data_IF_186425165363
#
_entry.id   IF_186425165363
#
_cell.length_a   1.000
_cell.length_b   1.000
_cell.length_c   1.000
_cell.angle_alpha   90.00
_cell.angle_beta   90.00
_cell.angle_gamma   90.00
#
_symmetry.space_group_name_H-M   'P 1'
#
loop_
_entity.id
_entity.type
_entity.pdbx_description
1 polymer ?
#
# COMPACT_ATOMS: atom_id res chain seq x y z
N UNK A 1 -0.30 11.42 36.76
CA UNK A 1 -2.03 11.44 36.12
C UNK A 1 -1.59 11.00 35.32
N UNK A 2 -1.90 9.89 34.59
CA UNK A 2 -1.22 8.91 33.10
C UNK A 2 -2.68 9.19 32.27
N UNK A 3 -2.69 9.69 31.28
CA UNK A 3 -3.98 9.30 30.19
C UNK A 3 -3.35 7.94 29.24
N UNK A 4 -3.74 7.29 29.96
CA UNK A 4 -3.60 6.11 28.84
C UNK A 4 -4.76 5.97 27.90
N UNK A 5 -4.24 6.24 26.76
CA UNK A 5 -5.77 6.48 25.62
C UNK A 5 -5.78 4.85 25.59
N UNK A 6 -7.09 4.59 25.84
CA UNK A 6 -7.39 3.22 25.49
C UNK A 6 -8.12 3.17 24.26
N UNK A 7 -6.79 2.53 23.83
CA UNK A 7 -7.26 1.39 22.46
C UNK A 7 -6.19 1.38 21.04
N UNK A 8 -5.06 2.09 21.39
CA UNK A 8 -4.22 1.72 19.98
C UNK A 8 -4.18 -0.19 20.05
N UNK A 9 -4.62 -0.54 19.38
CA UNK A 9 -3.96 -1.58 18.72
C UNK A 9 -3.11 -1.96 18.03
N UNK A 10 -2.16 -2.65 18.38
CA UNK A 10 -0.89 -2.78 17.90
C UNK A 10 -0.96 -2.65 16.46
N UNK A 11 0.27 -2.50 15.33
CA UNK A 11 -0.20 -2.28 13.73
C UNK A 11 1.11 -3.27 13.56
N UNK A 12 0.77 -3.81 12.56
CA UNK A 12 1.10 -5.29 12.05
C UNK A 12 1.47 -5.24 10.73
N UNK A 13 2.69 -5.03 9.73
CA UNK A 13 2.79 -5.04 8.38
C UNK A 13 2.92 -6.42 7.94
N UNK A 14 2.25 -6.32 6.76
CA UNK A 14 2.31 -7.79 6.37
C UNK A 14 2.69 -7.90 4.81
N UNK A 15 3.33 -9.00 4.56
CA UNK A 15 3.52 -9.09 3.02
C UNK A 15 2.51 -10.21 2.47
N UNK A 16 1.84 -10.09 1.30
CA UNK A 16 0.97 -10.78 0.73
C UNK A 16 1.01 -11.15 -0.32
N UNK A 17 0.65 -12.31 -1.23
CA UNK A 17 0.78 -12.38 -2.87
C UNK A 17 -0.75 -12.08 -3.43
N UNK A 18 -1.42 -12.45 -2.39
CA UNK A 18 -2.84 -11.81 -2.72
C UNK A 18 -3.54 -11.10 -2.00
N UNK A 19 -4.98 -10.19 -2.70
CA UNK A 19 -5.43 -9.74 -1.81
C UNK A 19 -6.24 -10.56 -1.12
N UNK A 20 -6.69 -11.76 -1.91
CA UNK A 20 -7.57 -12.62 -0.27
C UNK A 20 -6.87 -13.40 0.47
N UNK A 21 -5.46 -13.28 0.39
CA UNK A 21 -4.24 -13.56 1.74
C UNK A 21 -4.05 -12.59 2.57
N UNK A 22 -4.23 -11.37 1.70
CA UNK A 22 -4.39 -9.87 2.60
C UNK A 22 -5.43 -10.02 3.63
N UNK A 23 -6.53 -10.20 2.55
CA UNK A 23 -7.65 -10.58 3.69
C UNK A 23 -7.45 -11.61 5.15
N UNK A 24 -7.53 -12.57 4.76
CA UNK A 24 -7.24 -13.65 5.39
C UNK A 24 -6.68 -13.50 6.67
N UNK A 25 -5.19 -12.56 6.30
CA UNK A 25 -4.55 -12.36 7.93
C UNK A 25 -4.68 -11.24 8.10
N UNK A 26 -5.90 -10.45 7.62
CA UNK A 26 -6.19 -9.62 8.54
C UNK A 26 -7.56 -9.89 9.23
N UNK A 27 -8.52 -10.67 9.00
CA UNK A 27 -9.51 -11.40 9.91
C UNK A 27 -9.32 -11.96 11.10
N UNK A 28 -7.73 -12.22 10.70
CA UNK A 28 -7.16 -13.45 12.26
C UNK A 28 -6.64 -12.60 12.94
N UNK A 29 -6.06 -11.29 12.66
CA UNK A 29 -5.54 -10.47 13.56
C UNK A 29 -5.92 -9.69 14.79
N UNK A 30 -5.12 -9.77 15.55
CA UNK A 30 -5.90 -8.97 16.55
C UNK A 30 -5.03 -6.91 16.72
N UNK A 31 -4.28 -7.01 15.75
CA UNK A 31 -3.24 -5.85 15.44
C UNK A 31 -3.19 -5.43 14.40
N UNK A 32 -3.87 -4.29 13.73
CA UNK A 32 -4.03 -3.80 12.53
C UNK A 32 -3.08 -3.94 11.64
N UNK A 33 -3.94 -4.75 10.57
CA UNK A 33 -3.06 -5.07 9.30
C UNK A 33 -2.60 -4.02 8.27
N UNK A 34 -1.38 -3.96 8.51
CA UNK A 34 -1.08 -3.06 7.12
C UNK A 34 -0.43 -3.54 5.63
N UNK A 35 -0.73 -3.65 4.61
CA UNK A 35 -0.63 -4.65 3.57
C UNK A 35 0.64 -4.10 3.18
N UNK A 36 1.63 -4.69 2.60
CA UNK A 36 3.01 -4.25 1.67
C UNK A 36 2.54 -4.24 0.25
N UNK A 37 2.21 -3.10 -0.50
CA UNK A 37 1.97 -2.65 -1.89
C UNK A 37 3.31 -1.94 -2.99
N UNK A 38 3.78 -2.62 -3.92
CA UNK A 38 4.64 -2.16 -4.67
C UNK A 38 3.77 -1.75 -5.90
N UNK A 39 4.14 -0.30 -6.17
CA UNK A 39 3.46 0.43 -6.63
C UNK A 39 4.49 1.10 -8.20
N UNK A 40 3.70 0.93 -9.35
CA UNK A 40 4.37 2.21 -10.34
C UNK A 40 3.03 2.59 -11.31
N UNK A 41 3.04 3.62 -10.85
CA UNK A 41 2.23 4.58 -11.72
C UNK A 41 2.92 5.24 -13.01
N UNK A 42 2.49 5.39 -14.32
CA UNK A 42 2.77 6.11 -15.51
C UNK A 42 1.16 6.12 -16.09
N UNK A 43 1.37 7.45 -17.00
CA UNK A 43 0.51 7.76 -17.71
C UNK A 43 -0.57 6.93 -18.28
N UNK A 44 -0.28 5.61 -18.59
CA UNK A 44 -1.23 4.73 -19.05
C UNK A 44 -0.78 3.21 -18.54
N UNK A 45 -1.79 2.24 -18.32
CA UNK A 45 -1.61 0.91 -17.62
C UNK A 45 -0.80 0.15 -18.64
N UNK A 46 -0.64 0.54 -20.04
CA UNK A 46 0.42 -0.27 -20.76
C UNK A 46 1.49 0.39 -20.43
N UNK A 47 1.64 1.79 -20.43
CA UNK A 47 3.42 2.39 -19.91
C UNK A 47 3.79 1.56 -18.61
N UNK A 48 3.10 1.70 -17.61
CA UNK A 48 3.55 1.30 -16.00
C UNK A 48 3.56 -0.14 -16.08
N UNK A 49 3.06 -1.20 -17.05
CA UNK A 49 3.24 -2.78 -16.79
C UNK A 49 4.75 -2.70 -17.62
N UNK A 50 5.14 -2.06 -18.85
CA UNK A 50 6.38 -2.12 -19.54
C UNK A 50 7.60 -1.89 -18.88
N UNK A 51 7.14 -0.44 -17.80
CA UNK A 51 8.06 -0.48 -17.34
C UNK A 51 8.30 -0.86 -16.22
N UNK A 52 6.86 -1.62 -15.12
CA UNK A 52 7.76 -2.85 -14.22
C UNK A 52 8.24 -3.64 -14.63
N UNK A 53 7.89 -4.60 -15.96
CA UNK A 53 8.72 -5.44 -16.02
C UNK A 53 10.55 -5.25 -16.79
N UNK A 54 10.69 -3.83 -17.39
CA UNK A 54 12.08 -4.15 -17.35
C UNK A 54 12.63 -3.67 -15.68
N UNK A 55 12.10 -3.13 -14.62
CA UNK A 55 12.62 -3.12 -13.55
C UNK A 55 12.49 -4.34 -12.76
N UNK A 56 11.42 -5.07 -13.42
CA UNK A 56 11.39 -6.34 -12.97
C UNK A 56 11.82 -7.81 -13.76
N UNK A 57 13.15 -7.81 -14.04
CA UNK A 57 12.83 -9.01 -15.48
C UNK A 57 12.31 -9.91 -14.98
N UNK A 58 11.55 -10.60 -15.72
CA UNK A 58 10.91 -12.30 -16.15
C UNK A 58 9.68 -12.03 -14.96
N UNK A 59 9.07 -11.02 -14.31
CA UNK A 59 7.85 -10.49 -13.94
C UNK A 59 6.47 -10.37 -14.92
N UNK A 60 5.63 -11.03 -14.85
CA UNK A 60 4.29 -10.81 -15.33
C UNK A 60 3.24 -10.56 -14.99
N UNK A 61 1.91 -10.50 -15.56
CA UNK A 61 0.84 -10.27 -14.60
C UNK A 61 0.29 -11.56 -13.71
N UNK A 62 -0.09 -11.73 -12.73
CA UNK A 62 -0.14 -12.89 -12.21
C UNK A 62 0.83 -13.58 -11.58
N UNK A 63 1.86 -13.43 -11.95
CA UNK A 63 3.11 -13.68 -10.97
C UNK A 63 3.37 -14.01 -9.55
N UNK A 64 3.66 -14.88 -9.06
CA UNK A 64 3.22 -15.39 -7.92
C UNK A 64 4.34 -14.34 -7.19
N UNK A 65 4.40 -13.34 -6.31
CA UNK A 65 5.47 -12.31 -5.71
C UNK A 65 5.01 -12.15 -3.94
N UNK A 66 6.16 -11.91 -3.35
CA UNK A 66 5.66 -12.06 -2.11
C UNK A 66 5.19 -11.26 -1.29
N UNK A 67 4.81 -9.74 -2.38
CA UNK A 67 3.86 -8.37 -1.74
C UNK A 67 2.92 -8.49 -3.10
N UNK A 68 1.59 -7.48 -2.96
CA UNK A 68 1.22 -6.92 -3.45
C UNK A 68 1.95 -6.19 -4.45
N UNK A 69 1.26 -6.15 -5.95
CA UNK A 69 1.93 -5.33 -7.02
C UNK A 69 0.86 -4.32 -7.85
N UNK A 70 0.77 -3.40 -8.03
CA UNK A 70 0.19 -2.49 -9.12
C UNK A 70 1.14 -1.58 -9.83
N UNK A 71 1.06 -2.31 -11.18
CA UNK A 71 1.63 -0.89 -12.03
C UNK A 71 0.27 -0.83 -12.53
N UNK A 72 0.06 0.95 -12.97
CA UNK A 72 -1.35 1.31 -13.29
C UNK A 72 -0.90 2.83 -13.54
N UNK A 73 -2.51 2.83 -13.51
CA UNK A 73 -2.39 4.73 -13.70
C UNK A 73 -2.53 5.04 -12.35
N UNK A 74 -2.76 6.39 -11.85
CA UNK A 74 -3.29 7.23 -10.81
C UNK A 74 -4.44 6.75 -10.01
N UNK A 75 -5.61 6.96 -11.74
CA UNK A 75 -6.61 6.16 -11.13
C UNK A 75 -6.41 4.96 -10.83
N UNK A 76 -6.18 3.83 -11.04
CA UNK A 76 -6.27 2.40 -11.18
C UNK A 76 -5.84 2.46 -9.89
N UNK A 77 -4.70 3.32 -8.97
CA UNK A 77 -4.24 2.99 -7.88
C UNK A 77 -5.20 3.28 -7.03
N UNK A 78 -6.19 4.71 -6.99
CA UNK A 78 -7.06 5.42 -6.15
C UNK A 78 -8.49 4.07 -5.68
N UNK A 79 -8.74 3.54 -7.41
CA UNK A 79 -9.64 2.72 -7.26
C UNK A 79 -9.42 0.76 -6.05
N UNK A 80 -8.41 0.74 -6.25
CA UNK A 80 -7.77 -0.55 -5.78
C UNK A 80 -7.53 -0.39 -4.31
N UNK A 81 -7.29 1.08 -3.54
CA UNK A 81 -6.48 1.87 -2.75
C UNK A 81 -8.33 1.71 -1.52
N UNK A 82 -9.26 2.44 -2.60
CA UNK A 82 -10.62 2.59 -2.13
C UNK A 82 -11.42 0.94 -2.29
N UNK A 83 -11.00 -0.12 -3.14
CA UNK A 83 -11.35 -1.35 -2.75
C UNK A 83 -11.14 -2.06 -1.60
N UNK A 84 -9.57 -1.91 -1.41
CA UNK A 84 -9.22 -2.17 0.04
C UNK A 84 -9.73 -2.28 1.31
N UNK A 85 -9.89 -0.50 0.89
CA UNK A 85 -10.72 -0.01 2.17
C UNK A 85 -11.72 -0.77 2.45
N UNK A 86 -12.75 -0.54 1.41
CA UNK A 86 -14.32 -0.71 1.32
C UNK A 86 -14.56 -2.14 1.72
N UNK A 87 -13.75 -3.27 1.09
CA UNK A 87 -14.34 -4.72 0.92
C UNK A 87 -12.87 -5.16 2.69
N UNK A 88 -12.26 -4.18 3.21
CA UNK A 88 -11.60 -4.89 4.61
C UNK A 88 -11.07 -5.79 4.11
N UNK A 89 -10.08 -6.17 3.07
CA UNK A 89 -8.77 -6.40 3.08
C UNK A 89 -7.46 -6.31 3.64
N UNK A 90 -7.10 -5.26 4.05
CA UNK A 90 -5.98 -5.07 5.33
C UNK A 90 -6.92 -3.21 6.09
N UNK A 91 -6.39 -3.03 7.30
CA UNK A 91 -6.96 -1.77 8.07
C UNK A 91 -6.19 -0.50 7.25
N UNK A 92 -4.86 -0.94 6.42
CA UNK A 92 -4.08 -0.25 5.59
C UNK A 92 -3.29 -0.72 5.05
N UNK A 93 -2.60 0.12 4.00
CA UNK A 93 -2.02 -0.39 2.76
C UNK A 93 -0.70 0.81 3.26
N UNK A 94 0.80 0.01 2.80
CA UNK A 94 1.78 0.50 2.65
C UNK A 94 3.05 0.34 1.54
N UNK A 95 2.76 1.85 0.74
CA UNK A 95 2.85 2.28 -0.49
C UNK A 95 4.40 1.75 -0.61
N UNK A 96 4.99 1.13 -1.82
CA UNK A 96 5.95 1.40 -1.99
C UNK A 96 6.49 1.09 -3.15
N UNK A 97 7.68 2.07 -3.94
CA UNK A 97 8.43 2.55 -4.96
C UNK A 97 9.71 2.11 -5.19
N UNK A 98 10.16 2.15 -5.84
CA UNK A 98 11.45 2.18 -6.39
C UNK A 98 11.65 3.54 -6.56
N UNK A 99 10.98 4.32 -7.02
CA UNK A 99 11.32 6.36 -6.96
C UNK A 99 10.28 6.59 -6.10
N UNK A 100 10.87 6.92 -4.77
CA UNK A 100 10.36 7.23 -3.68
C UNK A 100 9.69 8.76 -3.62
N UNK A 101 10.26 9.86 -4.53
CA UNK A 101 9.99 10.60 -4.43
C UNK A 101 9.08 11.26 -5.70
N UNK A 102 8.79 10.63 -6.46
CA UNK A 102 7.23 10.49 -7.85
C UNK A 102 6.31 9.90 -7.04
N UNK A 103 6.78 8.89 -6.27
CA UNK A 103 5.85 8.32 -5.08
C UNK A 103 4.82 9.29 -4.57
N UNK A 104 5.41 10.54 -3.55
CA UNK A 104 5.57 11.43 -2.85
C UNK A 104 4.25 12.39 -3.50
N UNK A 105 4.97 12.99 -4.61
CA UNK A 105 4.63 13.85 -5.23
C UNK A 105 3.34 13.56 -5.84
N UNK A 106 3.14 12.12 -6.19
CA UNK A 106 1.97 11.46 -6.49
C UNK A 106 0.98 11.49 -5.77
N UNK A 107 1.13 11.18 -4.23
CA UNK A 107 0.37 11.20 -3.19
C UNK A 107 -0.08 12.75 -2.88
N UNK A 108 0.76 13.66 -2.69
CA UNK A 108 0.28 14.96 -2.47
C UNK A 108 -0.35 15.40 -3.50
N UNK A 109 -0.42 15.47 -4.37
CA UNK A 109 -0.72 15.95 -5.87
C UNK A 109 -2.35 15.11 -5.91
N UNK A 110 -2.09 14.07 -6.95
CA UNK A 110 -3.02 13.50 -7.59
C UNK A 110 -4.15 12.59 -7.00
N UNK A 111 -3.50 11.60 -6.00
CA UNK A 111 -4.14 10.62 -5.72
C UNK A 111 -4.89 10.89 -4.32
N UNK A 112 -5.27 11.84 -3.80
CA UNK A 112 -5.39 12.14 -2.44
C UNK A 112 -6.95 12.95 -3.07
N UNK A 113 -7.33 13.35 -4.31
CA UNK A 113 -8.08 13.97 -4.84
C UNK A 113 -8.97 12.92 -5.08
N UNK A 114 -8.46 12.08 -5.85
CA UNK A 114 -9.15 10.79 -6.68
C UNK A 114 -9.84 10.07 -5.51
N UNK A 115 -9.00 9.71 -4.16
CA UNK A 115 -9.88 9.15 -3.05
C UNK A 115 -10.76 10.03 -2.30
N UNK A 116 -10.54 10.84 -2.95
CA UNK A 116 -11.96 12.02 -2.38
C UNK A 116 -13.02 11.62 -2.76
N UNK A 117 -13.09 11.48 -3.95
CA UNK A 117 -14.26 11.21 -5.26
C UNK A 117 -14.58 9.53 -4.71
N UNK A 118 -13.78 8.88 -4.03
CA UNK A 118 -14.62 7.86 -3.73
C UNK A 118 -14.80 7.09 -2.51
N UNK A 119 -14.97 8.47 -1.83
CA UNK A 119 -15.55 8.67 -0.33
C UNK A 119 -15.10 8.11 0.63
N UNK A 120 -13.77 7.74 0.33
CA UNK A 120 -12.46 7.21 1.49
C UNK A 120 -11.85 8.44 1.76
N UNK A 121 -11.84 8.16 3.22
CA UNK A 121 -10.69 9.58 3.93
C UNK A 121 -9.28 8.82 4.42
N UNK A 122 -8.89 9.61 3.44
CA UNK A 122 -7.47 8.52 3.81
C UNK A 122 -6.35 9.33 4.14
N UNK A 123 -5.53 9.11 5.18
CA UNK A 123 -4.28 9.59 6.28
C UNK A 123 -3.48 9.03 5.18
N UNK A 124 -2.65 10.02 4.41
CA UNK A 124 -1.18 9.08 4.40
C UNK A 124 -0.12 10.09 5.66
N UNK A 125 0.85 8.79 6.16
CA UNK A 125 1.47 9.22 6.76
C UNK A 125 3.16 8.70 5.91
N UNK A 126 4.13 9.95 5.89
CA UNK A 126 5.39 9.29 5.40
C UNK A 126 6.19 8.41 6.19
N UNK A 127 6.73 7.46 6.00
CA UNK A 127 7.70 6.73 6.72
C UNK A 127 8.75 7.24 8.06
N UNK A 128 8.28 7.08 9.57
CA UNK A 128 9.23 7.77 10.22
C UNK A 128 10.44 6.66 9.85
N UNK A 129 11.64 7.60 9.75
CA UNK A 129 12.80 6.94 9.95
C UNK A 129 13.43 6.10 10.81
N UNK A 130 13.06 6.30 12.07
CA UNK A 130 13.09 6.13 13.46
C UNK A 130 13.29 4.57 13.65
N UNK A 131 12.69 3.81 13.33
CA UNK A 131 12.03 2.15 14.00
C UNK A 131 13.05 1.21 13.29
N UNK A 132 14.16 1.57 12.36
CA UNK A 132 14.94 0.59 11.71
C UNK A 132 16.30 0.96 12.68
N UNK A 133 16.46 1.47 13.87
CA UNK A 133 17.62 0.98 14.80
C UNK A 133 17.49 0.49 15.76
N UNK A 134 16.69 -0.13 16.21
CA UNK A 134 15.90 -1.14 17.20
C UNK A 134 15.71 -2.52 16.73
N UNK A 135 16.41 -3.16 15.82
CA UNK A 135 16.55 -4.33 15.57
C UNK A 135 18.05 -4.61 15.26
N UNK A 136 18.95 -3.62 15.41
CA UNK A 136 20.33 -3.74 15.29
C UNK A 136 20.88 -3.91 16.86
N UNK A 137 20.67 -4.61 17.70
CA UNK A 137 21.31 -3.96 19.49
C UNK A 137 20.89 -5.57 19.91
#
# INVERSE_FOLDING_TARGET
MELTDVGSRGSKRVRAATLLDAQKRTATASDDVFVDLDVLVASSVSEAYDRYRRIRPGWQPGARVPSLVHPGTVDTLAGLLADIAVTGVADGVTLTSRDAEQLLDLIYGDLAERLAVHGTDVHFRPRDREQVVQRAS
#
